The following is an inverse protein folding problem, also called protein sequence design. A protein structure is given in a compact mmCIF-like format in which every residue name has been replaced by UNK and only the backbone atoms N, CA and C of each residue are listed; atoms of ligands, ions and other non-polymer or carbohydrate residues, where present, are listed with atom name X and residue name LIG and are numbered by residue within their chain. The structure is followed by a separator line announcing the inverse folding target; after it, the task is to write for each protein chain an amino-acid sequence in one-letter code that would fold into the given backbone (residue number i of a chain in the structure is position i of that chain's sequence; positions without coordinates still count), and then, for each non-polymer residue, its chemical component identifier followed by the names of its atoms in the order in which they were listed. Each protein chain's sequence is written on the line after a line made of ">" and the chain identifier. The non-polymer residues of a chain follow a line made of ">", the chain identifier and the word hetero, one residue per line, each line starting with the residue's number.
data_IF_012279779817
#
_entry.id   IF_012279779817
#
_cell.length_a   1.000
_cell.length_b   1.000
_cell.length_c   1.000
_cell.angle_alpha   90.00
_cell.angle_beta   90.00
_cell.angle_gamma   90.00
#
_symmetry.space_group_name_H-M   'P 1'
#
loop_
_entity.id
_entity.type
_entity.pdbx_description
1 polymer ?
#
# COMPACT_ATOMS: atom_id res chain seq x y z
N UNK A 1 -11.50 17.15 -40.24
CA UNK A 1 -9.92 17.61 -40.04
C UNK A 1 -9.79 17.70 -38.72
N UNK A 2 -8.27 17.03 -38.48
CA UNK A 2 -7.68 16.85 -37.06
C UNK A 2 -8.28 18.06 -36.44
N UNK A 3 -8.22 19.47 -36.85
CA UNK A 3 -8.28 20.73 -36.05
C UNK A 3 -9.92 20.90 -35.45
N UNK A 4 -10.95 20.13 -36.08
CA UNK A 4 -12.24 20.04 -35.55
C UNK A 4 -12.88 18.91 -34.37
N UNK A 5 -11.20 17.82 -34.10
CA UNK A 5 -11.69 16.96 -32.97
C UNK A 5 -11.61 17.72 -31.81
N UNK A 6 -13.11 17.34 -30.96
CA UNK A 6 -13.26 18.52 -29.60
C UNK A 6 -12.10 17.69 -28.75
N UNK A 7 -11.29 18.35 -28.20
CA UNK A 7 -10.36 18.37 -27.41
C UNK A 7 -10.88 17.13 -26.25
N UNK A 8 -9.64 16.13 -25.86
CA UNK A 8 -10.23 15.29 -25.19
C UNK A 8 -10.78 15.58 -24.16
N UNK A 9 -11.72 15.55 -23.37
CA UNK A 9 -12.22 15.58 -22.22
C UNK A 9 -10.93 14.84 -21.06
N UNK A 10 -10.39 16.00 -20.89
CA UNK A 10 -9.24 15.04 -19.35
C UNK A 10 -10.21 15.16 -18.35
N UNK A 11 -10.84 14.14 -18.33
CA UNK A 11 -10.84 13.94 -16.85
C UNK A 11 -9.85 13.44 -15.45
N UNK A 12 -9.90 14.32 -14.63
CA UNK A 12 -9.22 14.11 -13.54
C UNK A 12 -8.93 12.72 -12.67
N UNK A 13 -8.06 12.26 -12.63
CA UNK A 13 -7.50 11.28 -12.19
C UNK A 13 -8.22 10.69 -11.15
N UNK A 14 -8.35 11.31 -9.65
CA UNK A 14 -9.17 11.21 -8.74
C UNK A 14 -10.84 10.71 -9.34
N UNK A 15 -11.50 11.43 -10.51
CA UNK A 15 -12.38 11.19 -10.76
C UNK A 15 -12.82 9.79 -11.52
N UNK A 16 -11.87 9.78 -11.90
CA UNK A 16 -11.83 8.35 -13.49
C UNK A 16 -11.62 7.20 -12.51
N UNK A 17 -10.88 7.53 -11.23
CA UNK A 17 -10.57 6.06 -10.08
C UNK A 17 -11.54 6.06 -9.08
N UNK A 18 -12.27 6.74 -9.11
CA UNK A 18 -13.75 6.76 -8.07
C UNK A 18 -14.49 5.54 -8.37
N UNK A 19 -14.78 4.56 -7.26
CA UNK A 19 -14.88 3.13 -6.98
C UNK A 19 -16.95 3.53 -6.89
N UNK A 20 -17.66 3.87 -7.89
CA UNK A 20 -19.00 4.32 -7.18
C UNK A 20 -20.32 3.43 -6.73
N UNK A 21 -19.62 1.50 -6.87
CA UNK A 21 -20.29 0.84 -6.11
C UNK A 21 -19.08 -0.61 -6.58
N UNK A 22 -19.40 -1.11 -5.10
CA UNK A 22 -18.58 -2.29 -4.64
C UNK A 22 -18.97 -3.39 -4.98
N UNK A 23 -19.48 -4.62 -5.80
CA UNK A 23 -19.57 -5.76 -5.28
C UNK A 23 -19.60 -6.55 -4.28
N UNK A 24 -20.58 -7.07 -4.00
CA UNK A 24 -20.91 -7.90 -2.74
C UNK A 24 -21.09 -6.67 -1.00
N UNK A 25 -20.77 -5.50 -1.59
CA UNK A 25 -21.16 -4.87 -0.28
C UNK A 25 -22.77 -4.47 -0.48
N UNK A 26 -23.60 -4.79 0.99
CA UNK A 26 -25.03 -5.16 0.73
C UNK A 26 -25.56 -3.72 2.12
N UNK A 27 -24.61 -2.50 2.24
CA UNK A 27 -24.75 -1.70 3.22
C UNK A 27 -24.20 -0.51 2.83
N UNK A 28 -24.70 0.52 3.20
CA UNK A 28 -24.55 2.25 2.53
C UNK A 28 -23.12 2.51 3.01
N UNK A 29 -22.02 2.45 2.22
CA UNK A 29 -20.63 3.04 2.71
C UNK A 29 -20.47 4.67 2.62
N UNK A 30 -20.21 5.26 3.95
CA UNK A 30 -20.36 6.61 4.17
C UNK A 30 -18.83 6.97 3.67
N UNK A 31 -18.04 6.86 3.06
CA UNK A 31 -16.79 7.45 2.51
C UNK A 31 -16.31 7.21 1.52
N UNK A 32 -16.01 7.79 0.18
CA UNK A 32 -14.94 7.36 -1.28
C UNK A 32 -13.86 6.84 -0.76
N UNK A 33 -13.95 5.70 -2.05
CA UNK A 33 -12.91 4.89 -2.36
C UNK A 33 -12.31 5.01 -3.85
N UNK A 34 -11.34 4.70 -3.95
CA UNK A 34 -11.04 5.03 -6.14
C UNK A 34 -9.75 3.65 -5.49
N UNK A 35 -9.38 3.47 -6.56
CA UNK A 35 -8.35 2.36 -7.22
C UNK A 35 -8.56 2.50 -8.44
N UNK A 36 -6.44 2.38 -8.91
CA UNK A 36 -6.40 2.41 -10.29
C UNK A 36 -4.54 2.28 -10.17
N UNK A 37 -4.24 2.40 -11.28
CA UNK A 37 -2.69 2.93 -11.37
C UNK A 37 -1.82 4.21 -11.01
N UNK A 38 -1.02 3.38 -10.24
CA UNK A 38 0.36 4.64 -10.05
C UNK A 38 1.39 4.53 -10.74
N UNK A 39 1.79 6.07 -11.29
CA UNK A 39 3.31 5.97 -11.95
C UNK A 39 4.88 5.42 -10.73
N UNK A 40 5.36 4.60 -11.09
CA UNK A 40 6.32 3.62 -10.61
C UNK A 40 7.75 4.09 -11.78
N UNK A 41 8.83 3.41 -11.68
CA UNK A 41 10.25 3.29 -13.05
C UNK A 41 9.36 3.09 -13.99
N UNK A 42 10.15 3.59 -15.16
CA UNK A 42 9.55 3.44 -16.65
C UNK A 42 9.16 1.68 -16.82
N UNK A 43 7.59 1.75 -17.19
CA UNK A 43 7.51 0.56 -17.68
C UNK A 43 6.63 -0.29 -16.65
N UNK A 44 6.93 0.29 -15.47
CA UNK A 44 6.41 -0.10 -13.78
C UNK A 44 4.85 0.52 -13.70
N UNK A 45 4.08 -0.18 -13.20
CA UNK A 45 2.74 1.05 -12.69
C UNK A 45 2.09 0.09 -11.85
N UNK A 46 1.93 0.18 -10.36
CA UNK A 46 1.45 0.34 -8.96
C UNK A 46 -0.07 0.09 -9.03
N UNK A 47 -1.00 -1.05 -8.58
CA UNK A 47 -2.26 -1.12 -8.41
C UNK A 47 -2.05 -0.36 -7.05
N UNK A 48 -3.07 0.59 -7.11
CA UNK A 48 -3.54 1.04 -5.41
C UNK A 48 -4.98 1.09 -5.32
N UNK A 49 -5.22 1.08 -4.22
CA UNK A 49 -6.76 1.16 -3.66
C UNK A 49 -6.42 2.33 -2.52
N UNK A 50 -7.21 3.23 -2.48
CA UNK A 50 -7.64 4.39 -1.42
C UNK A 50 -8.67 4.87 -1.18
N UNK A 51 -8.51 3.86 0.06
CA UNK A 51 -10.04 4.39 1.18
C UNK A 51 -10.07 5.73 1.96
N UNK A 52 -10.85 6.40 2.14
CA UNK A 52 -11.01 7.74 2.75
C UNK A 52 -11.44 8.05 4.56
N UNK A 53 -11.04 8.50 5.08
CA UNK A 53 -11.39 8.58 6.52
C UNK A 53 -12.94 8.59 6.39
N UNK A 54 -13.33 8.05 7.62
CA UNK A 54 -14.48 8.17 7.88
C UNK A 54 -15.30 9.41 8.23
N UNK A 55 -13.97 10.04 9.00
CA UNK A 55 -14.87 11.22 8.95
C UNK A 55 -15.07 12.93 8.26
N UNK A 56 -14.69 12.29 6.97
CA UNK A 56 -15.04 12.95 5.94
C UNK A 56 -14.01 14.47 5.64
N UNK A 57 -12.92 14.24 6.66
CA UNK A 57 -12.19 15.06 6.44
C UNK A 57 -10.88 14.87 5.91
N UNK A 58 -10.59 15.89 4.59
CA UNK A 58 -9.66 15.33 3.77
C UNK A 58 -8.45 16.09 4.26
N UNK A 59 -8.03 16.39 5.13
CA UNK A 59 -7.13 17.27 5.93
C UNK A 59 -6.70 16.12 7.10
N UNK A 60 -7.17 14.86 7.10
CA UNK A 60 -6.93 13.21 7.98
C UNK A 60 -5.73 13.13 7.44
N UNK A 61 -4.78 12.67 8.30
CA UNK A 61 -3.82 11.58 7.61
C UNK A 61 -3.77 10.43 6.43
N UNK A 62 -3.07 10.54 6.24
CA UNK A 62 -2.79 9.04 5.16
C UNK A 62 -1.89 8.07 5.63
N UNK A 63 -2.15 6.81 5.94
CA UNK A 63 -1.55 5.60 6.64
C UNK A 63 -1.25 4.90 4.76
N UNK A 64 0.25 4.89 4.65
CA UNK A 64 0.34 3.67 3.30
C UNK A 64 0.80 2.15 4.07
N UNK A 65 -0.50 1.46 3.82
CA UNK A 65 -0.51 0.23 4.32
C UNK A 65 0.72 -0.79 3.01
N UNK A 66 2.01 -1.63 3.53
CA UNK A 66 2.55 -2.52 2.58
C UNK A 66 2.36 -3.85 3.25
N UNK A 67 1.67 -4.66 2.43
CA UNK A 67 2.04 -6.06 2.65
C UNK A 67 3.55 -6.68 2.79
N UNK A 68 3.62 -7.84 3.19
CA UNK A 68 4.66 -8.19 3.02
C UNK A 68 5.47 -9.92 1.88
N UNK A 69 5.85 -10.49 2.99
CA UNK A 69 6.21 -11.95 2.19
C UNK A 69 7.06 -12.23 0.66
N UNK A 70 8.20 -10.65 0.54
CA UNK A 70 7.72 -10.44 -0.75
C UNK A 70 7.03 -11.32 -1.60
N UNK A 71 6.32 -9.90 -2.25
CA UNK A 71 5.10 -10.53 -3.11
C UNK A 71 3.77 -10.99 -2.91
N UNK A 72 3.16 -10.34 -1.10
CA UNK A 72 1.69 -10.59 -1.35
C UNK A 72 1.54 -9.31 -1.22
N UNK A 73 -0.24 -9.46 -2.26
CA UNK A 73 -0.48 -7.92 -2.53
C UNK A 73 -0.95 -7.28 -1.12
N UNK A 74 -1.34 -6.42 -1.05
CA UNK A 74 -1.75 -4.43 0.23
C UNK A 74 -2.58 -5.09 0.19
N UNK A 75 -3.43 -4.94 -0.99
CA UNK A 75 -5.07 -5.54 -1.21
C UNK A 75 -5.36 -6.53 -0.44
N UNK A 76 -5.11 -7.70 -0.22
CA UNK A 76 -5.26 -8.71 0.95
C UNK A 76 -5.22 -8.63 2.33
N UNK A 77 -4.45 -7.54 2.51
CA UNK A 77 -4.78 -7.14 3.98
C UNK A 77 -5.73 -5.69 4.35
N UNK A 78 -5.96 -5.17 3.18
CA UNK A 78 -7.10 -4.31 2.95
C UNK A 78 -8.34 -5.03 3.49
N UNK A 79 -8.56 -6.25 2.48
CA UNK A 79 -9.96 -7.13 2.76
C UNK A 79 -9.78 -8.03 3.42
N UNK A 80 -8.86 -8.61 4.89
CA UNK A 80 -8.79 -9.44 5.53
C UNK A 80 -7.64 -8.88 6.62
N UNK A 81 -7.61 -7.51 6.84
CA UNK A 81 -7.04 -7.07 8.12
C UNK A 81 -7.46 -5.85 8.41
N UNK A 82 -7.10 -4.72 7.62
CA UNK A 82 -7.18 -3.14 8.17
C UNK A 82 -8.18 -2.54 7.40
N UNK A 83 -8.56 -2.83 6.50
CA UNK A 83 -9.39 -2.13 5.73
C UNK A 83 -11.21 -2.53 6.18
N UNK A 84 -11.84 -1.56 5.62
CA UNK A 84 -13.42 -1.57 5.80
C UNK A 84 -14.52 -2.53 5.86
N UNK A 85 -13.82 -3.35 4.35
CA UNK A 85 -14.57 -4.73 4.07
C UNK A 85 -13.64 -5.91 4.31
N UNK A 86 -14.57 -6.93 4.49
CA UNK A 86 -13.98 -7.90 4.79
C UNK A 86 -14.45 -9.25 3.65
N UNK A 87 -14.17 -10.36 3.71
CA UNK A 87 -14.44 -10.84 1.93
C UNK A 87 -15.69 -12.23 3.26
N UNK A 88 -16.78 -12.30 2.95
CA UNK A 88 -17.64 -13.76 3.37
C UNK A 88 -17.30 -14.76 3.28
N UNK A 89 -17.50 -16.02 3.69
CA UNK A 89 -16.56 -16.72 3.15
C UNK A 89 -17.64 -17.82 2.12
N UNK A 90 -18.58 -16.84 1.58
CA UNK A 90 -19.09 -17.48 -0.11
C UNK A 90 -18.59 -16.79 -1.18
N UNK A 91 -17.42 -15.87 -0.42
CA UNK A 91 -16.47 -15.44 -2.04
C UNK A 91 -16.96 -14.38 -2.36
N UNK A 92 -18.37 -13.96 -2.23
CA UNK A 92 -19.02 -13.06 -2.90
C UNK A 92 -19.77 -11.50 -2.31
N UNK A 93 -19.91 -11.66 -0.96
CA UNK A 93 -20.39 -10.69 -0.15
C UNK A 93 -19.18 -10.26 0.71
N UNK A 94 -19.67 -9.02 1.16
CA UNK A 94 -18.52 -8.24 2.23
C UNK A 94 -19.22 -7.77 3.14
N UNK A 95 -18.37 -8.02 4.25
CA UNK A 95 -19.10 -7.26 5.58
C UNK A 95 -18.50 -6.10 5.90
N UNK A 96 -18.85 -5.16 7.13
CA UNK A 96 -17.86 -4.35 7.41
C UNK A 96 -17.47 -4.55 8.51
N UNK A 97 -16.05 -4.05 8.62
CA UNK A 97 -15.28 -4.29 9.46
C UNK A 97 -14.77 -2.85 10.61
N UNK A 98 -15.21 -3.21 11.35
CA UNK A 98 -16.19 -1.92 12.64
C UNK A 98 -14.67 -1.16 12.98
N UNK A 99 -13.81 -2.18 13.18
CA UNK A 99 -12.29 -1.62 13.46
C UNK A 99 -11.78 -0.98 12.50
N UNK A 100 -12.06 -1.07 11.34
CA UNK A 100 -11.11 -0.54 10.11
C UNK A 100 -10.49 0.79 10.56
N UNK A 101 -8.90 0.65 9.89
CA UNK A 101 -8.45 1.63 10.10
C UNK A 101 -8.78 2.88 9.31
N UNK A 102 -9.40 2.55 8.59
CA UNK A 102 -10.07 4.21 7.92
C UNK A 102 -11.19 5.22 8.80
N UNK A 103 -11.84 4.50 9.61
CA UNK A 103 -12.10 5.33 10.76
C UNK A 103 -11.24 6.15 11.86
N UNK A 104 -10.04 6.16 11.56
CA UNK A 104 -8.97 7.34 12.22
C UNK A 104 -8.43 7.81 11.00
N UNK A 105 -8.36 7.22 9.74
CA UNK A 105 -7.16 8.16 8.65
C UNK A 105 -7.94 8.02 7.51
N UNK A 106 -7.17 8.31 6.58
CA UNK A 106 -7.31 8.19 5.09
C UNK A 106 -6.09 6.71 5.16
N UNK A 107 -6.80 5.73 4.16
CA UNK A 107 -6.01 4.14 4.05
C UNK A 107 -5.32 3.74 2.68
N UNK A 108 -4.20 3.71 2.09
CA UNK A 108 -3.94 3.93 1.13
C UNK A 108 -3.01 2.22 0.87
N UNK A 109 -3.48 1.45 0.26
CA UNK A 109 -2.69 0.16 0.09
C UNK A 109 -2.13 0.18 -2.00
N UNK A 110 -1.25 -0.13 -1.59
CA UNK A 110 -0.11 0.04 -2.97
C UNK A 110 0.34 -1.28 -3.20
N UNK A 111 -0.58 -2.47 -4.11
CA UNK A 111 0.48 -3.59 -4.24
C UNK A 111 1.79 -3.69 -5.13
N UNK A 112 2.87 -3.76 -3.84
CA UNK A 112 3.76 -3.51 -4.31
C UNK A 112 5.05 -4.89 -4.07
N UNK A 113 5.95 -5.24 -4.80
CA UNK A 113 6.56 -4.70 -5.84
C UNK A 113 6.43 -4.85 -7.36
N UNK A 114 6.49 -4.16 -8.12
CA UNK A 114 6.04 -4.70 -9.81
C UNK A 114 5.46 -5.53 -9.70
N UNK A 115 4.52 -6.45 -10.75
CA UNK A 115 4.14 -7.99 -11.11
C UNK A 115 3.18 -8.44 -9.80
N UNK A 116 2.86 -7.91 -8.57
CA UNK A 116 2.62 -8.22 -7.53
C UNK A 116 0.67 -7.93 -7.60
N UNK A 117 -0.02 -8.58 -7.61
CA UNK A 117 -1.58 -8.53 -7.21
C UNK A 117 -1.80 -8.04 -8.55
N UNK A 118 -2.89 -6.88 -8.56
CA UNK A 118 -3.28 -6.20 -9.74
C UNK A 118 -1.79 -5.39 -10.34
N UNK A 119 -0.99 -4.96 -9.53
CA UNK A 119 0.28 -4.47 -10.36
C UNK A 119 1.08 -5.03 -11.88
N UNK A 120 2.01 -4.27 -12.45
CA UNK A 120 2.33 -5.15 -13.79
C UNK A 120 3.43 -4.13 -14.43
N UNK A 121 3.92 -4.83 -15.10
CA UNK A 121 5.26 -4.31 -15.88
C UNK A 121 5.16 -4.33 -16.98
N UNK A 122 5.29 -3.53 -17.78
CA UNK A 122 5.13 -3.46 -19.43
C UNK A 122 6.78 -3.50 -19.87
N UNK A 123 6.63 -4.81 -20.27
CA UNK A 123 7.96 -5.70 -20.75
C UNK A 123 8.67 -4.72 -21.99
N UNK A 124 8.22 -3.77 -23.01
CA UNK A 124 8.34 -3.26 -24.18
C UNK A 124 8.93 -2.04 -23.92
N UNK A 125 8.71 -1.49 -22.83
CA UNK A 125 9.13 -0.07 -21.98
C UNK A 125 10.44 -0.46 -20.92
N UNK A 126 10.54 -1.58 -20.08
CA UNK A 126 11.19 -2.13 -18.92
C UNK A 126 11.26 -3.33 -19.25
N UNK A 127 12.31 -4.20 -19.30
CA UNK A 127 12.77 -6.03 -19.54
C UNK A 127 13.25 -6.62 -18.60
N UNK A 128 13.60 -5.16 -17.08
CA UNK A 128 14.51 -5.49 -16.02
C UNK A 128 13.40 -6.64 -15.77
N UNK A 129 13.61 -8.17 -15.39
CA UNK A 129 13.48 -9.34 -14.51
C UNK A 129 13.80 -9.21 -13.28
N UNK A 130 14.93 -8.14 -12.62
CA UNK A 130 15.47 -8.13 -11.49
C UNK A 130 14.44 -7.84 -10.30
N UNK A 131 14.55 -8.16 -9.08
CA UNK A 131 13.74 -7.56 -7.82
C UNK A 131 14.53 -7.41 -6.58
N UNK A 132 14.96 -6.22 -6.18
CA UNK A 132 15.61 -6.13 -5.11
C UNK A 132 14.82 -5.07 -3.56
N UNK A 133 15.30 -4.69 -2.73
CA UNK A 133 14.79 -4.12 -1.83
C UNK A 133 14.99 -2.80 -2.05
N UNK A 134 15.71 -1.78 -3.01
CA UNK A 134 16.28 -0.84 -3.49
C UNK A 134 15.41 -0.23 -4.57
N UNK A 135 14.97 -1.03 -5.32
CA UNK A 135 13.97 -1.12 -6.82
C UNK A 135 12.51 -0.79 -6.13
N UNK A 136 12.26 -1.97 -5.15
CA UNK A 136 11.23 -1.70 -4.78
C UNK A 136 10.62 -0.64 -3.42
N UNK A 137 11.57 -0.32 -3.12
CA UNK A 137 11.74 1.47 -2.36
C UNK A 137 11.39 2.20 -3.14
N UNK A 138 12.24 2.40 -4.71
CA UNK A 138 12.02 3.42 -5.54
C UNK A 138 11.21 3.33 -6.25
N UNK A 139 10.31 2.30 -6.43
CA UNK A 139 9.17 1.84 -7.13
C UNK A 139 7.89 2.72 -6.48
N UNK A 140 8.25 2.34 -5.23
CA UNK A 140 6.96 2.31 -4.25
C UNK A 140 6.86 4.14 -4.08
N UNK A 141 8.23 4.73 -4.09
CA UNK A 141 8.46 6.21 -3.98
C UNK A 141 8.12 6.88 -4.80
N UNK A 142 8.22 7.09 -5.87
CA UNK A 142 7.81 6.84 -7.06
C UNK A 142 6.10 6.83 -7.41
N UNK A 143 5.61 5.71 -6.92
CA UNK A 143 4.26 5.69 -7.09
C UNK A 143 3.77 6.82 -6.03
N UNK A 144 3.86 7.15 -4.91
CA UNK A 144 3.63 7.97 -4.15
C UNK A 144 3.53 9.23 -4.47
N UNK A 145 4.93 9.71 -5.07
CA UNK A 145 4.85 11.45 -5.65
C UNK A 145 3.38 11.20 -6.31
N UNK A 146 3.50 10.16 -7.32
CA UNK A 146 2.34 10.46 -8.48
C UNK A 146 0.67 10.41 -7.91
N UNK A 147 0.59 9.70 -6.64
CA UNK A 147 -0.17 9.77 -5.75
C UNK A 147 -1.07 11.22 -5.19
N UNK A 148 0.32 11.98 -4.58
CA UNK A 148 0.06 12.75 -4.28
C UNK A 148 -0.15 14.20 -5.12
N UNK A 149 0.45 14.16 -6.77
CA UNK A 149 0.33 14.70 -7.70
C UNK A 149 -0.80 14.53 -8.59
N UNK A 150 -1.57 13.78 -8.46
CA UNK A 150 -3.04 13.34 -8.50
C UNK A 150 -4.06 13.43 -7.60
N UNK A 151 -4.32 13.25 -6.34
CA UNK A 151 -4.71 13.80 -5.50
C UNK A 151 -4.43 14.98 -4.64
N UNK A 152 -4.38 16.33 -5.20
CA UNK A 152 -4.64 17.27 -4.56
C UNK A 152 -5.23 17.92 -3.52
N UNK A 153 -6.20 17.44 -3.14
CA UNK A 153 -6.76 17.82 -1.79
C UNK A 153 -5.92 17.16 -0.37
N UNK A 154 -5.22 16.24 -0.85
CA UNK A 154 -4.54 15.54 -0.10
C UNK A 154 -2.74 15.64 0.28
N UNK A 155 -2.53 16.86 -0.45
CA UNK A 155 -1.09 17.33 -0.78
C UNK A 155 -0.71 17.49 0.65
N UNK A 156 -1.33 17.99 1.42
CA UNK A 156 -1.12 18.49 2.66
C UNK A 156 -1.70 17.31 4.12
N UNK A 157 -2.00 16.32 3.74
CA UNK A 157 -1.83 15.40 4.96
C UNK A 157 -0.49 14.91 5.12
N UNK A 158 -0.68 14.31 6.44
CA UNK A 158 0.47 13.74 7.00
C UNK A 158 0.47 12.33 6.69
N UNK A 159 1.67 11.92 6.47
CA UNK A 159 1.94 10.53 5.82
C UNK A 159 2.59 9.59 6.93
N UNK A 160 1.95 8.51 7.36
CA UNK A 160 2.47 7.25 8.06
C UNK A 160 2.92 6.45 7.10
N UNK A 161 4.31 5.86 7.43
CA UNK A 161 3.93 3.94 6.78
C UNK A 161 3.82 2.98 7.36
N UNK A 162 2.72 2.50 7.43
CA UNK A 162 2.48 1.06 8.15
C UNK A 162 3.06 -0.04 7.41
N UNK A 163 3.10 -1.29 7.79
CA UNK A 163 3.35 -2.67 7.12
C UNK A 163 3.37 -3.74 8.05
N UNK A 164 3.56 -4.85 7.56
CA UNK A 164 3.28 -6.43 8.05
C UNK A 164 4.50 -7.40 7.57
N UNK A 165 5.60 -8.42 8.52
CA UNK A 165 6.08 -8.96 7.76
C UNK A 165 7.51 -8.69 7.08
N UNK A 166 7.78 -8.99 5.75
CA UNK A 166 8.46 -8.66 5.05
C UNK A 166 8.43 -6.90 4.81
N UNK A 167 7.51 -6.10 5.17
CA UNK A 167 6.98 -5.15 5.28
C UNK A 167 8.00 -4.32 6.82
N UNK A 168 8.41 -5.00 7.50
CA UNK A 168 10.01 -4.59 8.31
C UNK A 168 11.16 -4.24 7.34
N UNK A 169 11.38 -4.59 6.10
CA UNK A 169 12.43 -4.44 5.39
C UNK A 169 11.66 -3.20 4.49
N UNK A 170 10.61 -3.35 3.69
CA UNK A 170 9.54 -2.38 2.78
C UNK A 170 9.25 -0.74 3.83
N UNK A 171 9.09 -1.07 4.40
CA UNK A 171 9.01 0.16 5.24
C UNK A 171 10.04 1.17 6.13
N UNK A 172 10.99 0.56 6.18
CA UNK A 172 11.92 1.33 6.57
C UNK A 172 13.04 1.80 5.68
N UNK A 173 13.12 1.15 4.22
CA UNK A 173 13.59 1.24 3.28
C UNK A 173 12.94 2.70 2.45
N UNK A 174 11.94 2.37 2.35
CA UNK A 174 10.73 3.28 1.28
C UNK A 174 11.22 5.04 2.46
N UNK A 175 10.76 5.20 3.99
CA UNK A 175 10.73 5.68 4.79
C UNK A 175 12.49 6.30 4.73
N UNK A 176 13.35 5.49 4.53
CA UNK A 176 14.54 6.31 4.55
C UNK A 176 15.08 6.69 2.92
N UNK A 177 14.89 6.73 2.17
CA UNK A 177 14.46 6.95 0.71
C UNK A 177 13.69 8.29 0.66
N UNK A 178 12.25 8.43 1.67
CA UNK A 178 11.65 9.56 1.50
C UNK A 178 12.52 10.66 1.96
N UNK A 179 13.10 10.23 3.67
CA UNK A 179 13.73 11.41 4.62
C UNK A 179 14.97 12.18 3.16
N UNK A 180 15.79 10.98 2.66
CA UNK A 180 16.53 11.68 2.37
C UNK A 180 16.13 12.92 0.87
N UNK A 181 15.11 12.53 0.00
CA UNK A 181 14.01 12.97 -0.44
C UNK A 181 14.24 14.54 -0.23
N UNK A 182 12.51 14.47 0.81
CA UNK A 182 13.11 16.15 1.45
C UNK A 182 13.50 16.37 2.07
N UNK A 183 14.60 16.47 2.56
CA UNK A 183 15.82 16.26 3.25
C UNK A 183 16.43 17.79 1.81
N UNK A 184 16.51 16.33 0.72
CA UNK A 184 17.18 17.11 -0.73
C UNK A 184 16.47 18.33 -1.16
N UNK A 185 15.07 18.90 -0.67
CA UNK A 185 13.93 19.11 -1.39
C UNK A 185 13.36 18.87 -2.53
N UNK A 186 13.21 17.49 -2.82
CA UNK A 186 13.02 16.77 -3.82
C UNK A 186 11.70 16.59 -4.02
N UNK A 187 11.25 16.17 -2.29
CA UNK A 187 9.32 15.66 -1.94
C UNK A 187 9.19 16.33 -1.13
N UNK A 188 7.98 17.62 -1.46
CA UNK A 188 6.71 18.35 -0.43
C UNK A 188 6.18 16.75 0.75
N UNK A 189 6.21 15.40 0.58
CA UNK A 189 5.30 14.34 1.29
C UNK A 189 5.37 14.75 2.73
N UNK A 190 4.39 15.15 3.69
CA UNK A 190 4.72 15.40 5.04
C UNK A 190 4.98 14.06 6.05
N UNK A 191 5.95 13.37 5.60
CA UNK A 191 6.15 12.03 6.37
C UNK A 191 6.24 12.38 7.90
N UNK A 192 5.59 11.80 9.00
CA UNK A 192 5.33 11.88 10.36
C UNK A 192 6.18 10.64 11.23
N UNK A 193 6.03 9.65 10.51
CA UNK A 193 6.32 8.42 11.02
C UNK A 193 5.63 6.85 10.06
N UNK A 194 6.40 5.56 10.74
CA UNK A 194 6.17 4.16 10.48
C UNK A 194 5.88 3.34 11.68
N UNK A 195 5.34 2.66 11.12
CA UNK A 195 4.85 1.38 12.32
C UNK A 195 5.12 0.09 11.53
N UNK A 196 5.52 -0.97 12.02
CA UNK A 196 5.94 -2.46 11.76
C UNK A 196 5.03 -3.35 13.09
N UNK A 197 4.14 -3.78 11.88
CA UNK A 197 3.54 -5.25 12.99
C UNK A 197 4.21 -6.49 12.12
N UNK A 198 4.78 -7.74 13.91
CA UNK A 198 5.58 -8.77 13.23
C UNK A 198 6.95 -8.51 11.98
N UNK A 199 7.59 -7.95 11.75
CA UNK A 199 8.36 -7.59 10.83
C UNK A 199 9.56 -8.21 11.08
N UNK A 200 10.14 -8.31 9.86
CA UNK A 200 11.52 -8.60 9.64
C UNK A 200 12.30 -7.88 9.93
N UNK A 201 12.82 -7.84 10.86
CA UNK A 201 14.00 -6.36 11.10
C UNK A 201 15.38 -6.67 11.29
N UNK A 202 15.99 -8.10 12.12
CA UNK A 202 16.99 -8.33 11.81
C UNK A 202 17.09 -10.08 11.50
N UNK A 203 17.30 -10.49 10.13
CA UNK A 203 17.65 -11.57 10.56
C UNK A 203 18.62 -12.67 11.14
N UNK A 204 19.44 -11.97 12.00
CA UNK A 204 20.23 -13.04 12.74
C UNK A 204 19.43 -12.91 14.67
N UNK A 205 18.54 -11.84 14.55
CA UNK A 205 17.48 -11.77 15.79
C UNK A 205 17.02 -12.62 15.52
N UNK A 206 15.97 -12.56 14.23
CA UNK A 206 14.77 -13.51 14.10
C UNK A 206 15.49 -15.35 14.24
N UNK A 207 16.38 -15.88 13.62
CA UNK A 207 16.86 -17.09 13.69
C UNK A 207 17.37 -17.28 15.35
N UNK A 208 18.10 -15.83 15.67
CA UNK A 208 18.25 -16.45 16.94
C UNK A 208 17.30 -16.64 18.58
N UNK A 209 15.90 -16.24 17.95
CA UNK A 209 15.16 -15.67 18.83
C UNK A 209 14.19 -17.42 18.42
N UNK A 210 13.80 -17.61 16.88
CA UNK A 210 13.02 -18.53 16.54
C UNK A 210 12.98 -19.87 17.29
N UNK A 211 14.14 -20.68 17.98
CA UNK A 211 14.59 -22.07 18.61
C UNK A 211 14.27 -21.67 19.97
N UNK A 212 14.53 -20.84 20.96
CA UNK A 212 13.44 -20.13 21.97
C UNK A 212 12.36 -20.48 21.66
N UNK A 213 11.19 -19.55 20.89
CA UNK A 213 10.26 -19.32 20.70
C UNK A 213 9.50 -20.68 20.30
N UNK A 214 10.23 -21.55 19.71
CA UNK A 214 9.34 -22.75 19.38
C UNK A 214 9.60 -23.92 20.18
N UNK A 215 10.45 -23.56 21.10
CA UNK A 215 10.53 -24.20 22.24
C UNK A 215 9.80 -24.33 23.30
N UNK A 216 9.62 -22.61 23.78
CA UNK A 216 9.22 -22.64 25.19
C UNK A 216 7.33 -22.66 24.75
N UNK A 217 7.09 -22.97 23.91
CA UNK A 217 5.87 -22.88 23.30
C UNK A 217 5.42 -24.35 23.07
N UNK A 218 6.18 -25.06 23.34
CA UNK A 218 6.10 -26.55 23.12
C UNK A 218 5.75 -27.48 21.63
N UNK A 219 6.45 -26.26 20.69
CA UNK A 219 6.64 -26.79 18.96
C UNK A 219 7.83 -27.53 18.89
N UNK A 220 8.66 -27.95 19.70
CA UNK A 220 10.00 -28.38 19.23
C UNK A 220 10.24 -28.76 20.47
N UNK A 221 10.82 -30.42 20.44
CA UNK A 221 11.34 -30.66 22.03
C UNK A 221 12.70 -30.69 22.12
N UNK A 222 13.46 -30.97 23.16
CA UNK A 222 14.76 -30.57 23.33
C UNK A 222 15.55 -31.04 22.56
N UNK A 223 15.88 -32.42 21.95
CA UNK A 223 16.95 -32.50 20.89
C UNK A 223 16.82 -31.54 19.86
N UNK A 224 15.03 -30.90 19.38
CA UNK A 224 15.27 -30.23 18.31
C UNK A 224 16.15 -28.51 18.85
N UNK A 225 15.56 -28.40 19.82
CA UNK A 225 16.27 -26.99 20.65
C UNK A 225 17.86 -26.96 20.95
N UNK A 226 18.39 -27.88 21.43
CA UNK A 226 19.89 -28.11 21.42
C UNK A 226 20.59 -28.11 20.11
#
# INVERSE_FOLDING_TARGET
>A
LPEYQPAPVTVPRRKADHIFALPGVTWNVPFMQHSGYLQASPGNKLFYWFVESQSGNEGDPIILWLQGKPGCASTGGLLTEIGPFFINPDGETLFENVYSWNKAAHVLVIDSPRSVGFSYQDKNVNNDLTWDDDKTANDTYLALEDFFSAYTPHKNSELYIAGESYGGVYVPTLTRLLIKNIQANKSNIKLRGMAIGNGMVSAVNDVRTLPDFLYFHGIYDKPQWE
#
